data_IF_034716444496
#
_entry.id   IF_034716444496
#
_cell.length_a   1.000
_cell.length_b   1.000
_cell.length_c   1.000
_cell.angle_alpha   90.00
_cell.angle_beta   90.00
_cell.angle_gamma   90.00
#
_symmetry.space_group_name_H-M   'P 1'
#
loop_
_entity.id
_entity.type
_entity.pdbx_description
1 polymer ?
#
# COMPACT_ATOMS: atom_id res chain seq x y z
N UNK A 1 -0.36 -32.20 -25.98
CA UNK A 1 0.22 -31.53 -24.71
C UNK A 1 0.34 -30.24 -25.47
N UNK A 2 -0.71 -29.21 -25.64
CA UNK A 2 -0.02 -27.96 -26.24
C UNK A 2 -1.88 -26.73 -26.30
N UNK A 3 -2.26 -27.17 -25.79
CA UNK A 3 -4.24 -26.31 -25.26
C UNK A 3 -3.96 -25.75 -24.08
N UNK A 4 -3.24 -25.55 -22.49
CA UNK A 4 -3.47 -25.32 -21.55
C UNK A 4 -2.81 -23.59 -21.49
N UNK A 5 -2.32 -22.69 -22.69
CA UNK A 5 -1.52 -21.72 -22.38
C UNK A 5 -2.05 -20.16 -22.81
N UNK A 6 -3.71 -20.18 -23.08
CA UNK A 6 -4.20 -19.63 -23.75
C UNK A 6 -5.42 -19.05 -22.61
N UNK A 7 -5.35 -19.84 -21.69
CA UNK A 7 -6.36 -19.14 -20.40
C UNK A 7 -6.20 -17.81 -19.16
N UNK A 8 -4.73 -18.43 -18.86
CA UNK A 8 -4.09 -17.28 -18.20
C UNK A 8 -3.57 -15.69 -18.99
N UNK A 9 -3.73 -15.25 -20.34
CA UNK A 9 -3.35 -13.86 -20.37
C UNK A 9 -4.89 -12.76 -20.36
N UNK A 10 -6.01 -13.14 -19.96
CA UNK A 10 -7.39 -12.60 -20.14
C UNK A 10 -7.47 -11.95 -18.48
N UNK A 11 -6.94 -11.88 -17.55
CA UNK A 11 -7.51 -11.64 -15.98
C UNK A 11 -6.75 -10.52 -15.85
N UNK A 12 -5.99 -10.01 -16.28
CA UNK A 12 -4.92 -9.34 -16.22
C UNK A 12 -5.60 -7.53 -16.40
N UNK A 13 -6.80 -7.81 -17.36
CA UNK A 13 -7.09 -6.16 -17.98
C UNK A 13 -8.79 -5.96 -17.40
N UNK A 14 -9.20 -6.24 -16.47
CA UNK A 14 -10.18 -6.06 -15.40
C UNK A 14 -10.10 -5.33 -14.15
N UNK A 15 -9.05 -4.70 -13.99
CA UNK A 15 -8.91 -4.00 -12.83
C UNK A 15 -9.35 -2.17 -12.82
N UNK A 16 -9.35 -2.06 -14.08
CA UNK A 16 -9.72 -0.40 -14.55
C UNK A 16 -11.21 -0.22 -14.74
N UNK A 17 -11.68 0.29 -13.75
CA UNK A 17 -13.12 0.60 -13.84
C UNK A 17 -13.28 1.76 -14.84
N UNK A 18 -14.36 0.76 -15.93
CA UNK A 18 -14.90 1.96 -16.76
C UNK A 18 -16.46 2.17 -15.85
N UNK A 19 -17.29 2.90 -16.16
CA UNK A 19 -18.21 3.12 -15.92
C UNK A 19 -19.30 3.38 -16.85
N UNK A 20 -20.03 2.76 -17.12
CA UNK A 20 -21.04 2.51 -17.82
C UNK A 20 -21.74 3.74 -18.10
N UNK A 21 -22.25 4.88 -18.65
CA UNK A 21 -23.55 5.79 -18.86
C UNK A 21 -24.23 5.18 -20.26
N UNK A 22 -25.03 4.83 -19.71
CA UNK A 22 -26.52 4.00 -20.97
C UNK A 22 -27.24 5.61 -21.44
N UNK A 23 -26.74 6.00 -22.75
CA UNK A 23 -27.73 6.66 -23.57
C UNK A 23 -27.67 6.44 -24.92
N UNK A 24 -28.77 5.84 -25.10
CA UNK A 24 -29.24 5.78 -26.67
C UNK A 24 -29.19 6.70 -27.66
N UNK A 25 -29.34 6.63 -28.66
CA UNK A 25 -29.11 7.18 -29.72
C UNK A 25 -28.91 7.12 -31.28
N UNK A 26 -29.87 6.60 -31.86
CA UNK A 26 -29.67 6.00 -33.16
C UNK A 26 -29.67 7.20 -34.05
N UNK A 27 -28.90 7.25 -35.17
CA UNK A 27 -28.96 7.75 -36.30
C UNK A 27 -27.92 7.16 -37.62
N UNK A 28 -28.75 6.66 -38.21
CA UNK A 28 -28.11 6.36 -39.69
C UNK A 28 -27.76 7.23 -40.61
N UNK A 29 -26.55 7.16 -41.35
CA UNK A 29 -25.66 7.81 -42.12
C UNK A 29 -25.08 7.46 -43.52
N UNK A 30 -25.58 7.54 -44.65
CA UNK A 30 -25.46 6.46 -45.86
C UNK A 30 -23.79 7.27 -46.31
N UNK A 31 -23.20 6.04 -47.15
CA UNK A 31 -21.93 6.50 -47.87
C UNK A 31 -22.11 7.03 -48.76
N UNK A 32 -21.68 7.78 -49.73
CA UNK A 32 -21.28 8.36 -50.99
C UNK A 32 -20.08 8.69 -51.30
N UNK A 33 -19.72 7.67 -52.64
CA UNK A 33 -18.65 7.69 -53.21
C UNK A 33 -18.33 8.47 -54.35
N UNK A 34 -17.59 9.87 -53.97
CA UNK A 34 -17.03 10.27 -55.16
C UNK A 34 -15.97 10.50 -55.67
N UNK A 35 -15.13 9.61 -57.24
CA UNK A 35 -13.94 9.87 -57.32
C UNK A 35 -13.54 11.07 -57.91
N UNK A 36 -12.19 11.68 -57.87
CA UNK A 36 -11.87 12.76 -59.01
C UNK A 36 -10.09 12.71 -58.48
N UNK A 37 -9.40 12.18 -59.56
CA UNK A 37 -7.78 12.53 -59.26
C UNK A 37 -7.00 13.93 -59.23
N UNK A 38 -6.31 14.22 -58.63
CA UNK A 38 -5.36 15.17 -59.34
C UNK A 38 -3.95 14.69 -58.58
N UNK A 39 -2.61 14.90 -59.11
CA UNK A 39 -1.49 14.06 -58.10
C UNK A 39 -0.70 15.47 -57.92
N UNK A 40 -0.28 15.18 -56.48
CA UNK A 40 0.33 16.05 -55.75
C UNK A 40 0.96 15.11 -54.09
N UNK A 41 2.03 15.37 -53.96
CA UNK A 41 3.00 14.84 -52.83
C UNK A 41 2.28 14.84 -51.40
N UNK A 42 0.95 14.72 -51.00
CA UNK A 42 0.70 15.52 -49.78
C UNK A 42 1.55 14.06 -48.72
N UNK A 43 2.22 14.51 -48.26
CA UNK A 43 2.36 13.54 -46.78
C UNK A 43 1.32 13.65 -46.16
N UNK A 44 1.22 12.39 -45.93
CA UNK A 44 0.10 11.66 -45.05
C UNK A 44 0.22 11.67 -44.04
N UNK A 45 0.06 12.81 -43.63
CA UNK A 45 -0.33 12.56 -41.69
C UNK A 45 -1.47 11.75 -41.52
N UNK A 46 -0.72 10.43 -41.42
CA UNK A 46 -1.80 9.84 -40.65
C UNK A 46 -2.75 10.34 -38.99
N UNK A 47 -3.60 10.78 -39.68
CA UNK A 47 -4.98 11.36 -38.55
C UNK A 47 -4.67 10.08 -37.68
N UNK A 48 -4.07 10.20 -36.35
CA UNK A 48 -4.32 9.30 -35.28
C UNK A 48 -5.32 9.44 -34.98
N UNK A 49 -6.37 8.20 -35.31
CA UNK A 49 -7.76 8.03 -35.14
C UNK A 49 -7.38 7.63 -33.40
N UNK A 50 -7.69 9.26 -32.69
CA UNK A 50 -7.89 8.85 -31.38
C UNK A 50 -9.36 8.35 -30.65
N UNK A 51 -9.56 6.92 -30.70
CA UNK A 51 -10.41 6.46 -30.25
C UNK A 51 -10.84 7.14 -28.98
N UNK A 52 -12.27 7.70 -29.16
CA UNK A 52 -12.81 8.21 -27.98
C UNK A 52 -12.97 8.08 -26.79
N UNK A 53 -12.96 6.71 -26.88
CA UNK A 53 -13.38 5.65 -25.51
C UNK A 53 -12.10 5.39 -25.17
N UNK A 54 -10.97 5.55 -25.53
CA UNK A 54 -9.79 5.27 -24.67
C UNK A 54 -9.56 6.41 -23.88
N UNK A 55 -9.33 5.61 -21.90
CA UNK A 55 -8.70 6.78 -21.45
C UNK A 55 -7.09 7.98 -21.77
N UNK A 56 -6.98 8.92 -21.58
CA UNK A 56 -6.03 9.90 -22.00
C UNK A 56 -5.16 9.52 -20.94
N UNK A 57 -3.83 8.83 -21.43
CA UNK A 57 -2.40 7.88 -20.75
C UNK A 57 -2.18 9.43 -20.16
N UNK A 58 -2.02 9.25 -18.58
CA UNK A 58 -1.57 10.21 -17.96
C UNK A 58 -0.12 9.26 -17.62
N UNK A 59 0.66 10.43 -17.91
CA UNK A 59 2.31 10.25 -17.45
C UNK A 59 2.51 10.18 -15.75
N UNK A 60 3.32 9.47 -15.26
CA UNK A 60 3.79 9.85 -14.09
C UNK A 60 4.11 11.64 -14.04
N UNK A 61 3.87 12.06 -12.76
CA UNK A 61 4.51 13.24 -11.88
C UNK A 61 6.01 13.45 -12.31
N UNK A 62 6.08 14.28 -12.14
CA UNK A 62 7.85 14.86 -11.71
C UNK A 62 7.57 15.04 -10.90
N UNK A 63 8.94 13.40 -10.28
CA UNK A 63 9.39 13.49 -9.02
C UNK A 63 10.61 14.42 -9.09
N UNK A 64 10.10 15.34 -7.75
CA UNK A 64 11.56 16.50 -7.64
C UNK A 64 12.32 15.73 -6.56
N UNK A 65 11.35 14.77 -5.09
CA UNK A 65 12.58 14.54 -4.03
C UNK A 65 12.35 13.27 -4.54
N UNK A 66 14.10 12.76 -4.34
CA UNK A 66 13.88 11.44 -3.81
C UNK A 66 14.01 10.69 -2.41
N UNK A 67 13.39 10.14 -1.96
CA UNK A 67 12.45 9.56 -0.66
C UNK A 67 14.26 8.61 -0.20
N UNK A 68 14.69 8.69 0.71
CA UNK A 68 15.70 7.75 0.57
C UNK A 68 14.90 7.06 2.24
N UNK A 69 14.89 7.43 2.99
CA UNK A 69 14.43 6.71 4.45
C UNK A 69 13.22 7.45 5.05
N UNK A 70 12.19 6.62 5.26
CA UNK A 70 10.94 7.02 5.41
C UNK A 70 10.99 6.27 7.63
N UNK A 71 11.39 6.95 8.86
CA UNK A 71 11.16 6.52 9.64
C UNK A 71 9.80 7.16 10.49
N UNK A 72 8.91 6.23 11.20
CA UNK A 72 8.32 6.49 11.83
C UNK A 72 7.89 6.41 13.37
N UNK A 73 7.72 7.52 14.09
CA UNK A 73 7.26 6.90 15.98
C UNK A 73 5.96 7.08 15.53
N UNK A 74 4.78 5.78 15.82
CA UNK A 74 3.70 6.48 16.10
C UNK A 74 2.94 5.48 17.81
N UNK A 75 1.98 6.11 17.91
CA UNK A 75 1.18 5.78 19.09
C UNK A 75 -0.34 6.29 18.45
N UNK A 76 -1.47 6.13 19.65
CA UNK A 76 -2.86 5.86 18.87
C UNK A 76 -3.47 6.30 20.58
N UNK A 77 -4.41 7.04 19.65
CA UNK A 77 -5.99 7.68 20.90
C UNK A 77 -7.37 6.96 20.42
N UNK A 78 -7.33 5.96 20.61
CA UNK A 78 -8.04 4.99 20.46
C UNK A 78 -10.02 5.74 20.48
N UNK A 79 -10.27 6.20 21.80
CA UNK A 79 -10.94 6.57 22.03
C UNK A 79 -11.81 8.05 21.36
N UNK A 80 -10.87 8.42 20.50
CA UNK A 80 -10.75 9.86 19.02
C UNK A 80 -10.55 8.66 17.62
N UNK A 81 -9.93 7.73 17.49
CA UNK A 81 -9.84 7.46 15.96
C UNK A 81 -8.49 8.13 15.77
N UNK A 82 -7.27 9.05 16.73
CA UNK A 82 -6.35 9.51 15.81
C UNK A 82 -5.32 8.98 16.31
N UNK A 83 -3.94 9.12 15.85
CA UNK A 83 -3.12 8.76 15.82
C UNK A 83 -1.66 9.75 15.64
N UNK A 84 -0.85 9.70 17.08
CA UNK A 84 0.13 10.97 17.38
C UNK A 84 0.99 9.94 16.69
N UNK A 85 1.50 11.07 15.07
CA UNK A 85 2.71 10.58 14.50
C UNK A 85 4.32 11.52 15.15
N UNK A 86 5.38 10.63 14.68
CA UNK A 86 6.10 11.42 14.21
C UNK A 86 7.62 11.10 13.26
N UNK A 87 7.21 11.58 11.81
CA UNK A 87 7.70 11.47 10.60
C UNK A 87 9.49 11.72 10.74
N UNK A 88 10.13 11.23 10.44
CA UNK A 88 11.96 11.39 10.36
C UNK A 88 12.25 10.82 8.62
N UNK A 89 12.08 11.66 7.73
CA UNK A 89 12.00 11.31 6.55
C UNK A 89 13.60 12.07 5.73
N UNK A 90 14.56 11.10 5.18
CA UNK A 90 15.27 11.17 4.74
C UNK A 90 15.46 11.44 3.63
N UNK A 91 15.61 12.60 2.69
CA UNK A 91 15.64 12.84 1.20
C UNK A 91 17.08 13.36 0.56
N UNK A 92 16.50 13.79 -0.43
CA UNK A 92 17.66 14.42 -1.42
C UNK A 92 17.06 14.88 -3.02
N UNK A 93 17.23 16.25 -3.72
CA UNK A 93 16.64 16.86 -4.49
C UNK A 93 17.20 15.29 -5.71
N UNK A 94 16.02 15.00 -6.73
CA UNK A 94 16.00 13.68 -7.80
C UNK A 94 16.58 14.56 -8.91
N UNK A 95 16.90 15.57 -9.46
CA UNK A 95 16.99 16.60 -10.37
C UNK A 95 17.91 17.33 -10.21
N UNK A 96 17.00 18.50 -10.03
CA UNK A 96 17.60 19.90 -10.00
C UNK A 96 17.67 20.21 -8.48
N UNK A 97 17.94 21.12 -8.25
CA UNK A 97 18.60 21.60 -6.69
C UNK A 97 17.20 22.39 -6.63
N UNK A 98 16.76 22.10 -5.02
CA UNK A 98 15.87 22.94 -4.15
C UNK A 98 15.78 23.15 -2.76
N UNK A 99 15.43 23.76 -2.76
CA UNK A 99 15.85 24.28 -0.86
C UNK A 99 14.20 24.47 -0.35
N UNK A 100 13.41 23.42 -1.27
CA UNK A 100 11.88 22.96 -0.89
C UNK A 100 11.84 21.03 -1.05
N UNK A 101 10.81 21.33 0.87
CA UNK A 101 10.37 19.53 0.56
C UNK A 101 9.14 20.04 0.49
N UNK A 102 8.49 19.15 -0.36
CA UNK A 102 7.00 19.03 -1.01
C UNK A 102 5.87 17.79 -1.07
N UNK A 103 5.32 17.52 -0.19
CA UNK A 103 4.69 16.45 0.61
C UNK A 103 3.15 16.22 0.99
N UNK A 104 2.70 14.93 0.31
CA UNK A 104 1.30 14.86 0.68
C UNK A 104 1.09 14.89 2.52
N UNK A 105 -0.09 14.97 3.13
CA UNK A 105 -0.07 14.94 4.22
C UNK A 105 -1.60 15.31 4.50
N UNK A 106 -2.59 14.08 4.40
CA UNK A 106 -3.99 13.94 4.07
C UNK A 106 -4.93 14.56 5.39
N UNK A 107 -5.37 15.28 5.70
CA UNK A 107 -6.34 15.66 6.64
C UNK A 107 -5.59 15.49 8.38
N UNK A 108 -4.46 15.81 8.09
CA UNK A 108 -3.17 15.83 9.48
C UNK A 108 -3.35 17.23 10.60
N UNK A 109 -2.80 17.64 11.73
CA UNK A 109 -2.54 18.67 12.10
C UNK A 109 -1.20 18.67 12.05
N UNK A 110 -0.39 19.67 11.13
CA UNK A 110 1.57 19.24 11.35
C UNK A 110 1.37 20.50 12.70
N UNK A 111 2.32 19.74 13.62
CA UNK A 111 2.83 20.61 14.60
C UNK A 111 3.79 21.66 15.01
N UNK A 112 4.81 20.68 14.41
CA UNK A 112 5.95 21.14 14.00
C UNK A 112 7.06 20.29 13.48
N UNK A 113 7.94 20.99 12.40
CA UNK A 113 9.27 20.80 11.19
C UNK A 113 10.23 21.43 11.61
N UNK A 114 11.05 20.37 11.99
CA UNK A 114 12.73 20.38 12.41
C UNK A 114 14.04 19.49 11.56
N UNK A 115 14.60 20.32 11.15
CA UNK A 115 15.79 20.42 10.27
C UNK A 115 16.76 20.24 11.72
N UNK A 116 17.88 19.24 11.82
CA UNK A 116 18.81 19.24 12.65
C UNK A 116 18.04 20.21 14.26
N UNK A 117 17.09 19.41 14.65
CA UNK A 117 16.54 20.19 15.66
C UNK A 117 16.14 21.56 15.83
N UNK A 118 16.66 22.21 15.05
CA UNK A 118 16.19 23.54 14.28
C UNK A 118 14.94 23.51 13.67
N UNK A 119 13.69 24.33 14.00
CA UNK A 119 12.14 24.82 13.43
C UNK A 119 12.70 25.15 12.02
N UNK A 120 12.11 24.68 11.17
CA UNK A 120 12.01 25.51 9.84
C UNK A 120 10.30 25.74 9.33
N UNK A 121 10.52 26.41 8.38
CA UNK A 121 9.57 27.31 8.24
C UNK A 121 8.29 26.46 6.95
N UNK A 122 6.98 26.42 7.57
CA UNK A 122 5.93 25.35 6.25
C UNK A 122 4.88 26.67 6.17
N UNK A 123 4.52 25.82 5.27
CA UNK A 123 2.46 25.55 4.54
C UNK A 123 2.16 24.72 4.67
N UNK A 124 1.17 24.34 5.05
CA UNK A 124 0.22 23.27 4.94
C UNK A 124 -0.98 23.75 4.49
N UNK A 125 -1.40 23.39 3.16
CA UNK A 125 -3.02 24.31 2.65
C UNK A 125 -3.52 22.88 1.64
N UNK A 126 -4.44 22.49 1.73
CA UNK A 126 -5.22 21.98 0.83
C UNK A 126 -4.44 20.42 0.65
N UNK A 127 -4.40 19.86 1.57
CA UNK A 127 -3.17 18.86 2.45
C UNK A 127 -1.49 17.98 2.16
N UNK A 128 -1.34 19.44 1.42
CA UNK A 128 -0.19 19.72 0.91
C UNK A 128 0.68 20.49 2.12
N UNK A 129 1.82 19.84 2.90
CA UNK A 129 2.76 20.07 3.18
C UNK A 129 4.05 20.77 2.39
N UNK A 130 4.42 22.07 2.76
CA UNK A 130 5.49 22.62 1.47
C UNK A 130 6.28 23.22 2.87
N UNK A 131 7.45 22.67 3.16
CA UNK A 131 8.48 22.87 4.16
C UNK A 131 9.66 23.95 3.00
N UNK A 132 10.16 24.55 4.01
CA UNK A 132 11.08 25.38 3.45
C UNK A 132 12.27 24.89 3.88
N UNK A 133 13.42 24.46 3.63
CA UNK A 133 14.54 23.73 3.79
C UNK A 133 15.58 25.03 3.97
N UNK A 134 16.90 24.80 5.29
CA UNK A 134 17.74 25.82 5.58
C UNK A 134 18.24 26.43 4.50
N UNK A 135 18.90 25.79 3.30
CA UNK A 135 19.61 26.16 1.86
C UNK A 135 18.81 25.27 1.35
N UNK A 136 19.37 25.41 -0.18
CA UNK A 136 19.36 24.76 -1.41
C UNK A 136 20.66 23.92 -1.36
N UNK A 137 19.80 22.47 -1.61
CA UNK A 137 20.18 21.17 -1.25
C UNK A 137 20.69 20.88 -3.01
N UNK A 138 21.62 19.85 -2.99
CA UNK A 138 21.75 19.50 -4.68
C UNK A 138 21.53 17.80 -4.72
N UNK A 139 21.55 17.48 -5.64
CA UNK A 139 21.02 15.96 -5.62
C UNK A 139 22.02 14.94 -5.14
N UNK A 140 23.72 15.54 -4.89
CA UNK A 140 24.05 14.89 -4.17
C UNK A 140 24.35 14.99 -2.97
N UNK A 141 23.48 15.79 -1.97
CA UNK A 141 23.38 16.18 -0.72
C UNK A 141 21.96 15.67 0.01
N UNK A 142 21.91 15.20 0.99
CA UNK A 142 20.56 15.06 1.76
C UNK A 142 20.41 15.23 2.87
N UNK A 143 18.97 15.61 3.20
CA UNK A 143 18.58 16.51 4.34
C UNK A 143 18.14 15.17 5.06
N UNK A 144 17.62 15.56 6.72
CA UNK A 144 16.73 14.46 7.14
C UNK A 144 15.77 15.21 8.25
N UNK A 145 14.31 15.50 7.62
CA UNK A 145 13.52 16.36 8.42
C UNK A 145 12.36 15.65 9.41
N UNK A 146 12.24 16.24 10.72
CA UNK A 146 11.44 15.51 11.37
C UNK A 146 9.98 16.33 11.56
N UNK A 147 9.27 15.64 11.54
CA UNK A 147 7.88 16.29 11.35
C UNK A 147 6.79 15.40 12.36
N UNK A 148 6.18 16.75 13.67
CA UNK A 148 5.52 15.95 14.79
C UNK A 148 4.13 16.10 13.74
N UNK A 149 3.53 15.73 14.52
CA UNK A 149 1.99 15.64 13.46
C UNK A 149 1.03 15.12 14.21
N UNK A 150 -0.16 15.18 13.74
CA UNK A 150 -1.32 14.28 14.86
C UNK A 150 -2.72 13.25 13.08
N UNK A 151 -2.26 12.72 13.01
CA UNK A 151 -3.26 11.84 11.94
C UNK A 151 -4.88 11.76 12.63
N UNK A 152 -5.60 12.09 11.91
CA UNK A 152 -7.13 12.70 11.72
C UNK A 152 -8.61 11.68 11.10
N UNK A 153 -8.14 10.54 10.39
CA UNK A 153 -8.69 10.22 9.68
C UNK A 153 -10.31 10.31 9.38
N UNK A 154 -10.94 9.71 10.72
CA UNK A 154 -12.65 10.50 10.69
C UNK A 154 -13.00 11.52 10.82
N UNK A 155 -11.86 12.82 10.80
CA UNK A 155 -12.44 14.20 10.26
C UNK A 155 -12.40 14.33 8.88
N UNK A 156 -11.98 13.51 8.11
CA UNK A 156 -12.20 13.41 6.54
C UNK A 156 -13.13 12.98 5.89
N UNK A 157 -13.91 13.92 4.81
CA UNK A 157 -14.47 13.37 3.98
C UNK A 157 -14.05 12.53 3.42
N UNK A 158 -15.14 11.02 3.24
CA UNK A 158 -14.94 9.99 2.80
C UNK A 158 -15.11 9.57 1.72
N UNK A 159 -13.98 9.54 0.79
CA UNK A 159 -14.02 9.09 -0.77
C UNK A 159 -14.08 7.38 -0.72
N UNK A 160 -13.74 7.07 -1.63
CA UNK A 160 -13.34 5.12 -2.46
C UNK A 160 -13.87 5.40 -3.59
N UNK A 161 -13.85 4.05 -3.71
CA UNK A 161 -13.97 3.38 -5.63
C UNK A 161 -14.87 2.39 -5.35
N UNK A 162 -15.30 1.86 -6.78
CA UNK A 162 -15.56 0.29 -6.54
C UNK A 162 -14.90 -0.82 -5.69
N UNK A 163 -13.56 -0.75 -5.91
CA UNK A 163 -12.40 -1.78 -5.51
C UNK A 163 -11.99 -1.37 -3.79
N UNK A 164 -11.98 -0.51 -3.88
CA UNK A 164 -11.47 0.27 -2.22
C UNK A 164 -12.76 1.22 -1.57
N UNK A 165 -13.32 0.93 -1.00
CA UNK A 165 -14.70 1.52 -0.32
C UNK A 165 -14.61 2.88 0.15
N UNK A 166 -13.54 2.93 0.77
CA UNK A 166 -12.64 4.25 1.69
C UNK A 166 -11.35 4.30 1.65
N UNK A 167 -11.42 5.50 1.81
CA UNK A 167 -9.85 6.26 1.68
C UNK A 167 -9.40 6.59 2.62
N UNK A 168 -9.52 6.32 3.80
CA UNK A 168 -9.60 7.01 5.32
C UNK A 168 -8.11 6.80 5.23
N UNK A 169 -7.01 5.65 4.61
CA UNK A 169 -5.32 5.01 5.25
C UNK A 169 -5.30 4.40 6.26
N UNK A 170 -6.07 5.05 6.89
CA UNK A 170 -5.51 4.58 8.86
C UNK A 170 -7.35 4.17 8.98
N UNK A 171 -7.44 3.12 9.99
CA UNK A 171 -8.60 2.83 10.61
C UNK A 171 -8.61 1.92 11.49
N UNK A 172 -9.85 2.58 12.53
CA UNK A 172 -9.95 2.45 13.89
C UNK A 172 -11.22 1.35 13.90
N UNK A 173 -11.29 0.15 14.03
CA UNK A 173 -12.44 -0.83 14.13
C UNK A 173 -12.55 -1.35 15.67
N UNK A 174 -13.57 -0.79 16.33
CA UNK A 174 -14.52 -0.78 17.56
C UNK A 174 -13.27 -0.23 18.73
N UNK A 175 -13.03 1.16 18.48
CA UNK A 175 -11.68 1.45 19.18
C UNK A 175 -12.37 1.93 20.72
N UNK A 176 -13.68 1.72 21.14
CA UNK A 176 -14.00 1.63 22.54
C UNK A 176 -14.30 0.52 23.06
N UNK A 177 -14.44 -0.61 22.30
CA UNK A 177 -15.16 -2.44 22.57
C UNK A 177 -15.93 -2.21 22.94
N UNK A 178 -17.28 -1.56 22.47
CA UNK A 178 -18.40 -1.28 22.81
C UNK A 178 -19.48 -2.37 21.87
N UNK A 179 -18.61 -2.74 20.84
CA UNK A 179 -19.27 -4.50 20.19
C UNK A 179 -18.54 -5.09 20.83
N UNK A 180 -18.84 -6.27 21.19
CA UNK A 180 -18.72 -7.45 21.91
C UNK A 180 -18.40 -8.39 20.86
N UNK A 181 -18.83 -8.30 19.39
CA UNK A 181 -18.99 -9.29 18.58
C UNK A 181 -17.33 -8.81 17.87
N UNK A 182 -16.47 -7.89 17.71
CA UNK A 182 -15.61 -7.35 17.30
C UNK A 182 -14.54 -6.65 17.89
N UNK A 183 -13.41 -7.65 17.43
CA UNK A 183 -12.40 -7.63 18.53
C UNK A 183 -11.53 -6.00 17.98
N UNK A 184 -10.96 -5.51 18.89
CA UNK A 184 -10.35 -3.56 19.01
C UNK A 184 -9.30 -3.95 17.85
N UNK A 185 -9.08 -3.26 16.90
CA UNK A 185 -7.95 -3.43 15.71
C UNK A 185 -7.93 -1.92 15.55
N UNK A 186 -6.46 -1.97 14.71
CA UNK A 186 -6.13 -0.59 13.75
C UNK A 186 -5.33 -1.30 12.56
N UNK A 187 -6.03 -0.89 11.65
CA UNK A 187 -4.92 -1.18 10.29
C UNK A 187 -4.75 -0.25 9.31
N UNK A 188 -3.90 -0.36 8.31
CA UNK A 188 -4.23 1.04 7.29
C UNK A 188 -4.34 0.41 6.01
N UNK A 189 -4.41 1.27 5.01
CA UNK A 189 -4.86 0.73 3.71
C UNK A 189 -4.18 2.10 2.87
N UNK A 190 -3.23 1.67 2.15
CA UNK A 190 -2.44 2.85 1.27
C UNK A 190 -2.90 3.00 -0.05
N UNK A 191 -3.41 1.91 -0.60
CA UNK A 191 -3.45 1.75 -2.18
C UNK A 191 -5.31 3.00 -2.15
N UNK A 192 -5.21 3.84 -2.95
CA UNK A 192 -3.99 4.45 -4.58
C UNK A 192 -3.54 5.41 -3.66
N UNK A 193 -3.35 6.47 -2.82
CA UNK A 193 -2.50 7.37 -2.17
C UNK A 193 -3.92 8.03 -1.04
N UNK A 194 -3.56 6.79 -0.10
CA UNK A 194 -4.21 6.90 0.88
C UNK A 194 -3.36 6.66 2.27
N UNK A 195 -1.72 6.36 1.82
CA UNK A 195 -0.68 6.54 3.03
C UNK A 195 -0.27 7.78 3.55
N UNK A 196 -0.49 9.16 3.34
CA UNK A 196 -0.73 10.17 2.80
C UNK A 196 -1.72 10.57 4.09
N UNK A 197 -2.76 9.84 4.37
CA UNK A 197 -3.48 10.17 5.59
C UNK A 197 -3.21 9.73 7.05
N UNK A 198 -2.15 8.68 7.03
CA UNK A 198 -1.56 9.01 8.47
C UNK A 198 -0.29 9.26 8.09
N UNK A 199 0.63 9.38 7.58
CA UNK A 199 1.99 9.67 7.42
C UNK A 199 2.67 10.53 6.45
N UNK A 200 3.07 11.93 6.64
CA UNK A 200 3.34 12.62 5.41
C UNK A 200 4.71 11.93 4.53
N UNK A 201 4.34 12.05 3.29
CA UNK A 201 4.75 11.41 2.17
C UNK A 201 4.69 12.24 1.18
N UNK A 202 5.54 11.08 0.10
CA UNK A 202 4.99 11.50 -1.60
C UNK A 202 4.25 10.40 -1.99
N UNK A 203 3.19 10.47 -1.86
CA UNK A 203 2.10 9.52 -2.10
C UNK A 203 1.82 9.24 -3.39
N UNK A 204 2.59 8.52 -4.22
CA UNK A 204 2.96 8.20 -5.32
C UNK A 204 3.73 6.65 -5.31
N UNK A 205 3.29 5.55 -6.69
CA UNK A 205 3.76 4.38 -6.38
C UNK A 205 5.16 4.30 -7.26
N UNK A 206 5.75 5.50 -7.97
CA UNK A 206 7.53 5.18 -7.79
C UNK A 206 8.15 5.99 -7.25
N UNK A 207 7.72 6.53 -6.03
CA UNK A 207 8.65 7.50 -4.90
C UNK A 207 8.58 6.42 -3.69
N UNK A 208 9.80 5.11 -4.05
CA UNK A 208 10.13 3.77 -3.07
C UNK A 208 11.31 4.40 -2.28
N UNK A 209 10.89 4.01 -0.82
CA UNK A 209 11.40 4.57 0.26
C UNK A 209 11.96 2.89 1.11
N UNK A 210 12.96 2.96 1.78
CA UNK A 210 13.04 2.29 3.24
C UNK A 210 12.11 2.57 3.98
N UNK A 211 12.16 1.70 5.07
CA UNK A 211 11.22 1.90 5.97
C UNK A 211 11.51 1.73 7.40
N UNK A 212 11.25 2.49 8.83
CA UNK A 212 11.41 1.93 9.75
C UNK A 212 9.83 2.38 10.76
N UNK A 213 9.32 1.62 11.33
CA UNK A 213 7.95 2.00 12.03
C UNK A 213 8.24 1.28 14.22
N UNK A 214 7.92 2.78 14.59
CA UNK A 214 7.94 2.19 15.98
C UNK A 214 6.62 2.47 15.99
N UNK A 215 5.94 1.35 16.64
CA UNK A 215 4.31 0.85 16.94
C UNK A 215 4.54 1.31 18.78
N UNK A 216 3.53 2.00 19.47
CA UNK A 216 3.77 2.33 20.66
C UNK A 216 2.78 1.99 20.90
N UNK A 217 2.06 0.89 21.79
CA UNK A 217 0.97 -0.01 22.32
C UNK A 217 1.17 -0.44 23.57
N UNK A 218 -0.52 -0.88 24.16
CA UNK A 218 -0.76 -2.05 25.17
C UNK A 218 0.12 -2.91 25.14
N UNK A 219 0.81 -3.77 25.78
CA UNK A 219 1.22 -5.08 25.90
C UNK A 219 0.23 -6.55 25.47
N UNK A 220 -0.89 -6.10 26.17
CA UNK A 220 -2.13 -6.92 25.53
C UNK A 220 -2.07 -6.84 23.58
N UNK A 221 -1.97 -6.05 23.02
CA UNK A 221 -1.68 -6.11 21.53
C UNK A 221 -0.71 -6.43 21.00
N UNK A 222 -1.04 -6.97 19.80
CA UNK A 222 0.15 -7.56 18.88
C UNK A 222 -0.03 -6.51 17.56
N UNK A 223 1.25 -6.75 17.16
CA UNK A 223 1.81 -5.59 16.04
C UNK A 223 2.01 -6.43 15.13
N UNK A 224 1.68 -6.07 13.89
CA UNK A 224 2.82 -6.22 12.40
C UNK A 224 2.60 -4.91 11.48
N UNK A 225 4.08 -4.97 10.82
CA UNK A 225 4.54 -3.92 10.27
C UNK A 225 5.32 -4.80 8.43
N UNK A 226 5.29 -3.78 7.84
CA UNK A 226 6.61 -4.25 6.69
C UNK A 226 7.67 -4.95 7.22
N UNK A 227 8.45 -5.46 6.87
CA UNK A 227 9.97 -6.24 7.38
C UNK A 227 10.36 -6.83 8.16
N UNK A 228 11.07 -6.88 8.76
CA UNK A 228 10.92 -7.95 10.18
C UNK A 228 10.61 -6.49 11.25
N UNK A 229 10.87 -8.24 12.70
CA UNK A 229 10.71 -7.06 13.75
C UNK A 229 12.01 -7.10 14.66
N UNK A 230 12.87 -6.14 14.92
CA UNK A 230 14.11 -5.57 15.07
C UNK A 230 13.83 -6.04 16.80
N UNK A 231 12.97 -5.35 17.15
CA UNK A 231 12.76 -5.21 18.80
C UNK A 231 11.86 -4.70 19.37
N UNK A 232 11.45 -5.37 20.52
CA UNK A 232 10.42 -5.29 21.28
C UNK A 232 10.72 -4.72 22.62
N UNK A 233 10.40 -3.53 23.46
CA UNK A 233 11.02 -2.71 24.70
C UNK A 233 9.66 -2.10 25.30
N UNK A 234 9.64 -2.96 26.41
CA UNK A 234 8.78 -2.35 27.66
C UNK A 234 9.04 -1.12 28.11
N UNK A 235 8.18 0.05 27.88
CA UNK A 235 8.55 0.99 28.41
C UNK A 235 8.29 1.46 29.69
N UNK A 236 8.72 2.66 30.72
CA UNK A 236 8.77 2.99 31.89
C UNK A 236 7.09 3.21 32.37
N UNK A 237 6.51 3.69 31.12
CA UNK A 237 4.91 3.88 31.38
C UNK A 237 3.99 2.51 31.34
N UNK A 238 5.05 1.17 31.35
CA UNK A 238 3.93 -0.25 31.06
C UNK A 238 3.38 -0.17 29.57
N UNK A 239 3.82 0.42 29.30
CA UNK A 239 3.53 0.62 26.71
C UNK A 239 4.58 -0.45 26.55
N UNK A 240 4.60 -1.04 25.44
CA UNK A 240 5.44 -1.76 24.47
C UNK A 240 5.88 -0.67 23.41
N UNK A 241 7.01 -0.85 23.14
CA UNK A 241 7.06 -0.04 21.70
C UNK A 241 7.72 -1.73 20.68
N UNK A 242 7.06 -1.83 19.57
CA UNK A 242 7.46 -2.83 18.41
C UNK A 242 8.22 -1.95 17.42
N UNK A 243 9.63 -1.96 17.01
CA UNK A 243 10.13 -1.48 16.09
C UNK A 243 10.49 -2.65 14.90
N UNK A 244 9.91 -2.17 13.73
CA UNK A 244 9.23 -3.03 12.60
C UNK A 244 10.57 -2.25 11.32
N UNK A 245 11.34 -3.16 10.50
CA UNK A 245 11.90 -2.29 9.45
C UNK A 245 12.15 -3.26 7.86
N UNK A 246 11.85 -2.41 6.99
CA UNK A 246 11.82 -2.80 5.78
C UNK A 246 13.16 -2.40 4.75
N UNK A 247 14.09 -2.61 4.86
CA UNK A 247 15.67 -2.46 4.55
C UNK A 247 15.38 -2.42 2.64
N UNK A 248 14.64 -3.27 1.88
CA UNK A 248 14.47 -2.90 0.53
C UNK A 248 13.23 -1.69 0.60
N UNK A 249 13.60 -0.93 -0.68
CA UNK A 249 12.76 0.37 -1.34
C UNK A 249 11.49 0.14 -1.42
N UNK A 250 10.31 0.28 -1.43
CA UNK A 250 9.23 0.07 -1.45
C UNK A 250 8.11 1.21 -1.96
N UNK A 251 7.16 1.12 -2.70
CA UNK A 251 6.11 1.86 -2.22
C UNK A 251 5.38 2.27 -0.98
N UNK A 252 5.01 3.81 -0.93
CA UNK A 252 4.32 4.39 0.01
C UNK A 252 3.07 3.69 -0.07
N UNK A 253 2.54 3.47 -0.87
CA UNK A 253 0.86 2.93 -0.86
C UNK A 253 0.91 1.34 0.09
N UNK A 254 2.32 0.78 -0.33
CA UNK A 254 2.67 -0.64 0.30
C UNK A 254 2.66 -0.37 1.72
N UNK A 255 3.25 0.86 2.40
CA UNK A 255 3.12 0.85 3.76
C UNK A 255 2.07 0.32 4.75
N UNK A 256 2.18 -0.51 5.46
CA UNK A 256 1.40 -1.29 6.43
C UNK A 256 1.60 -1.20 7.60
N UNK A 257 0.56 -1.18 8.97
CA UNK A 257 0.38 -1.27 10.22
C UNK A 257 -1.04 -2.50 10.70
N UNK A 258 -0.69 -3.13 11.24
CA UNK A 258 -1.74 -3.77 12.03
C UNK A 258 -1.55 -4.21 13.57
N UNK A 259 -2.80 -3.46 14.32
CA UNK A 259 -2.73 -3.52 15.70
C UNK A 259 -4.00 -4.28 16.05
N UNK A 260 -4.10 -5.29 16.94
CA UNK A 260 -4.87 -6.12 17.71
C UNK A 260 -4.57 -7.34 18.70
N UNK A 261 -5.77 -7.99 19.27
CA UNK A 261 -5.55 -9.40 20.20
C UNK A 261 -5.40 -10.22 18.91
N UNK A 262 -4.22 -10.45 17.95
CA UNK A 262 -4.02 -11.34 17.78
C UNK A 262 -3.95 -12.47 17.82
N UNK A 263 -3.78 -14.35 17.20
CA UNK A 263 -3.09 -14.60 17.84
C UNK A 263 -1.92 -15.02 16.63
N UNK A 264 -0.79 -15.67 16.70
CA UNK A 264 0.07 -16.36 15.86
C UNK A 264 0.18 -17.61 15.64
N UNK A 265 0.01 -17.95 14.47
CA UNK A 265 0.18 -19.05 13.80
C UNK A 265 1.32 -19.16 13.08
N UNK A 266 2.44 -19.82 13.36
CA UNK A 266 3.89 -20.11 13.00
C UNK A 266 4.01 -20.56 12.13
N UNK A 267 4.30 -20.48 10.44
CA UNK A 267 4.70 -21.46 9.59
C UNK A 267 5.79 -20.90 9.08
N UNK A 268 6.87 -21.42 7.70
CA UNK A 268 7.66 -21.43 7.43
C UNK A 268 8.19 -21.71 5.63
N UNK A 269 8.70 -21.05 4.91
CA UNK A 269 9.22 -20.92 3.73
C UNK A 269 10.88 -21.47 4.20
N UNK A 270 11.38 -22.44 3.21
CA UNK A 270 13.00 -23.41 3.52
C UNK A 270 13.02 -22.94 1.94
N UNK A 271 14.32 -21.55 1.87
CA UNK A 271 14.65 -21.60 0.95
C UNK A 271 15.79 -22.21 -0.26
N UNK A 272 15.99 -22.44 -1.10
CA UNK A 272 17.08 -23.25 -1.71
C UNK A 272 18.02 -23.12 -1.34
N UNK A 273 19.05 -22.16 -0.69
CA UNK A 273 20.48 -22.07 0.56
C UNK A 273 20.21 -22.67 1.79
N UNK A 274 18.44 -23.26 2.17
CA UNK A 274 18.73 -24.21 3.23
C UNK A 274 18.42 -22.99 4.30
N UNK A 275 18.48 -21.61 4.13
CA UNK A 275 17.51 -20.87 4.95
C UNK A 275 16.41 -20.75 5.19
N UNK A 276 15.60 -20.79 6.56
CA UNK A 276 14.18 -20.23 7.06
C UNK A 276 13.57 -19.23 6.86
N UNK A 277 12.59 -18.62 6.40
CA UNK A 277 11.78 -17.53 6.02
C UNK A 277 10.64 -17.62 7.11
N UNK A 278 10.28 -16.80 7.40
CA UNK A 278 8.89 -17.02 8.37
C UNK A 278 8.00 -16.21 7.35
N UNK A 279 6.67 -16.86 7.57
CA UNK A 279 5.55 -17.02 6.86
C UNK A 279 4.41 -17.03 8.28
N UNK A 280 4.00 -15.90 9.08
CA UNK A 280 3.02 -16.45 10.23
C UNK A 280 1.97 -15.95 9.76
N UNK A 281 0.92 -16.01 10.25
CA UNK A 281 -0.57 -16.03 10.15
C UNK A 281 -0.90 -15.19 11.47
N UNK A 282 -1.47 -14.48 10.60
CA UNK A 282 -1.98 -13.18 12.17
C UNK A 282 -4.09 -13.07 12.23
N UNK A 283 -4.57 -14.42 13.49
CA UNK A 283 -6.13 -14.30 12.75
C UNK A 283 -6.42 -13.90 14.83
N UNK A 284 -7.85 -13.22 14.35
CA UNK A 284 -8.55 -13.48 15.60
C UNK A 284 -8.33 -15.02 16.27
N UNK A 285 -8.53 -14.71 17.56
CA UNK A 285 -8.02 -16.17 18.48
C UNK A 285 -8.72 -17.04 18.30
N UNK A 286 -10.13 -17.15 18.12
CA UNK A 286 -11.11 -18.31 17.45
C UNK A 286 -10.67 -18.70 16.65
N UNK A 287 -9.95 -18.04 15.27
CA UNK A 287 -9.53 -18.55 13.74
C UNK A 287 -8.36 -19.34 13.90
N UNK A 288 -7.52 -19.47 15.34
CA UNK A 288 -6.09 -19.83 14.92
C UNK A 288 -5.79 -21.30 14.82
N UNK A 289 -6.76 -22.21 15.53
CA UNK A 289 -7.27 -23.51 14.72
C UNK A 289 -7.48 -24.03 13.18
N UNK A 290 -7.86 -23.24 12.92
CA UNK A 290 -8.36 -23.01 10.94
C UNK A 290 -7.09 -22.14 10.75
N UNK A 291 -6.20 -21.42 10.88
CA UNK A 291 -5.64 -20.55 10.12
C UNK A 291 -4.23 -21.13 9.68
N UNK A 292 -4.21 -22.82 9.68
CA UNK A 292 -3.46 -23.80 8.64
C UNK A 292 -4.22 -24.11 7.68
N UNK A 293 -5.38 -24.48 7.82
CA UNK A 293 -6.24 -25.01 6.61
C UNK A 293 -6.44 -24.29 5.41
N UNK A 294 -6.59 -22.51 5.87
CA UNK A 294 -6.77 -21.49 5.39
C UNK A 294 -5.34 -20.73 4.00
N UNK A 295 -4.21 -20.69 5.33
CA UNK A 295 -3.14 -20.24 5.04
C UNK A 295 -1.98 -21.22 4.43
N UNK A 296 -1.79 -22.51 4.65
CA UNK A 296 -0.95 -23.17 5.18
C UNK A 296 -0.32 -23.74 3.36
N UNK A 297 -0.99 -23.50 2.55
CA UNK A 297 -0.67 -23.98 0.89
C UNK A 297 0.59 -22.68 0.59
N UNK A 298 0.80 -21.25 1.63
CA UNK A 298 1.30 -20.18 1.09
C UNK A 298 2.97 -20.57 0.70
N UNK A 299 3.49 -21.57 1.64
CA UNK A 299 5.26 -22.00 1.47
C UNK A 299 5.16 -22.69 0.15
N UNK A 300 4.43 -23.12 -0.51
CA UNK A 300 4.13 -24.18 -1.81
C UNK A 300 4.13 -22.88 -2.36
N UNK A 301 3.31 -21.85 -2.56
CA UNK A 301 3.05 -20.64 -3.75
C UNK A 301 4.23 -20.13 -3.68
N UNK A 302 4.81 -19.58 -3.02
CA UNK A 302 6.04 -19.31 -2.35
C UNK A 302 7.49 -19.41 -3.52
N UNK A 303 7.79 -20.73 -3.62
CA UNK A 303 8.03 -21.98 -4.12
C UNK A 303 7.99 -21.89 -5.36
N UNK A 304 6.83 -22.64 -5.88
CA UNK A 304 5.73 -22.37 -6.97
C UNK A 304 6.59 -21.34 -7.77
N UNK A 305 6.26 -20.03 -7.62
CA UNK A 305 6.61 -18.50 -7.57
C UNK A 305 8.11 -18.34 -8.26
N UNK A 306 8.80 -18.45 -7.26
CA UNK A 306 9.85 -18.21 -7.44
C UNK A 306 10.94 -19.38 -8.22
N UNK A 307 10.30 -20.45 -8.41
CA UNK A 307 10.83 -21.27 -9.42
C UNK A 307 10.47 -21.00 -10.81
N UNK A 308 8.98 -20.24 -10.70
CA UNK A 308 8.42 -20.11 -12.37
C UNK A 308 9.11 -19.28 -12.90
N UNK A 309 8.86 -17.74 -12.25
CA UNK A 309 9.82 -16.70 -12.54
C UNK A 309 11.36 -16.49 -12.47
N UNK A 310 11.97 -17.59 -12.08
CA UNK A 310 13.17 -17.62 -11.97
C UNK A 310 13.87 -16.65 -10.87
N UNK A 311 13.37 -16.26 -9.64
CA UNK A 311 13.50 -15.00 -9.23
C UNK A 311 12.78 -15.59 -7.82
N UNK A 312 14.08 -15.70 -7.00
CA UNK A 312 13.40 -16.14 -5.45
C UNK A 312 12.74 -15.03 -4.97
N UNK A 313 11.94 -15.22 -3.94
CA UNK A 313 11.22 -14.27 -3.17
C UNK A 313 12.18 -13.52 -2.62
N UNK A 314 11.74 -12.12 -2.78
CA UNK A 314 13.29 -11.00 -2.93
C UNK A 314 12.61 -10.52 -1.52
N UNK A 315 11.61 -10.75 -0.11
CA UNK A 315 11.64 -9.48 0.83
C UNK A 315 12.01 -10.55 2.00
N UNK A 316 11.88 -10.31 2.98
CA UNK A 316 12.87 -11.34 4.74
C UNK A 316 11.53 -11.79 5.03
N UNK A 317 10.20 -11.71 5.00
CA UNK A 317 9.40 -12.65 5.58
C UNK A 317 7.83 -12.56 4.67
N UNK A 318 7.03 -13.24 4.90
CA UNK A 318 5.67 -13.27 3.75
C UNK A 318 4.68 -13.26 5.01
N UNK A 319 4.27 -11.96 6.15
CA UNK A 319 3.07 -12.75 7.10
C UNK A 319 1.73 -12.28 6.24
N UNK A 320 0.66 -12.57 6.75
CA UNK A 320 -0.53 -12.80 6.27
C UNK A 320 -1.84 -12.24 7.55
N UNK A 321 -2.27 -11.03 7.66
CA UNK A 321 -3.33 -10.80 8.84
C UNK A 321 -4.87 -10.34 8.32
N UNK A 322 -6.03 -10.85 8.98
CA UNK A 322 -6.98 -10.78 8.62
C UNK A 322 -7.67 -9.78 9.94
N UNK A 323 -8.72 -9.01 8.98
CA UNK A 323 -8.75 -7.61 9.75
C UNK A 323 -10.20 -7.72 9.26
N UNK A 324 -11.02 -7.22 10.47
CA UNK A 324 -12.48 -6.77 10.15
C UNK A 324 -12.78 -5.34 9.26
N UNK A 325 -14.12 -5.45 9.07
CA UNK A 325 -14.59 -4.44 8.02
C UNK A 325 -13.24 -3.92 7.02
N UNK A 326 -12.71 -4.60 6.31
CA UNK A 326 -11.62 -4.02 5.39
C UNK A 326 -12.39 -3.86 4.48
N UNK A 327 -11.84 -2.58 3.68
CA UNK A 327 -12.38 -1.88 2.66
C UNK A 327 -12.06 -2.59 1.38
N UNK A 328 -11.19 -3.52 1.07
CA UNK A 328 -11.55 -4.48 -0.09
C UNK A 328 -11.55 -5.92 -0.32
N UNK A 329 -10.88 -6.44 -1.05
CA UNK A 329 -11.00 -7.96 -0.77
C UNK A 329 -9.67 -8.71 -0.09
N UNK A 330 -8.43 -7.86 -0.36
CA UNK A 330 -7.16 -8.10 0.04
C UNK A 330 -5.72 -7.10 -0.10
N UNK A 331 -4.79 -6.91 0.29
CA UNK A 331 -4.18 -6.19 0.05
C UNK A 331 -2.44 -6.65 0.18
N UNK A 332 -1.78 -6.66 -1.09
CA UNK A 332 -0.11 -7.15 -1.36
C UNK A 332 0.57 -5.86 -0.21
N UNK A 333 0.58 -5.37 0.36
CA UNK A 333 1.60 -4.53 1.78
C UNK A 333 2.92 -5.53 1.92
N UNK A 334 3.71 -4.95 1.35
CA UNK A 334 4.99 -5.79 0.88
C UNK A 334 5.83 -6.18 2.24
N UNK A 335 5.76 -7.75 2.33
CA UNK A 335 5.81 -8.85 3.65
C UNK A 335 4.63 -8.88 4.33
N UNK A 336 3.58 -7.81 4.78
CA UNK A 336 2.68 -7.86 5.61
C UNK A 336 1.03 -7.84 4.81
N UNK A 337 0.75 -8.73 4.63
CA UNK A 337 -0.06 -9.35 3.57
C UNK A 337 -1.61 -8.88 4.44
N UNK A 338 -2.81 -8.33 3.89
CA UNK A 338 -4.00 -7.77 4.74
C UNK A 338 -5.11 -8.53 3.92
N UNK A 339 -5.73 -9.27 4.59
CA UNK A 339 -7.33 -9.91 3.79
C UNK A 339 -8.25 -9.54 5.11
N UNK A 340 -9.33 -9.31 3.94
CA UNK A 340 -10.72 -9.33 4.76
C UNK A 340 -11.26 -10.72 5.42
N UNK A 341 -11.82 -10.58 6.34
CA UNK A 341 -12.76 -11.70 7.48
C UNK A 341 -13.61 -12.52 6.40
N UNK A 342 -13.32 -12.36 4.98
CA UNK A 342 -14.52 -13.57 4.18
C UNK A 342 -13.56 -14.85 3.89
N UNK A 343 -12.15 -13.98 4.29
CA UNK A 343 -11.32 -15.24 4.56
C UNK A 343 -11.60 -16.55 5.56
N UNK A 344 -12.02 -16.31 6.68
CA UNK A 344 -12.39 -16.76 7.37
C UNK A 344 -12.98 -18.01 7.50
N UNK A 345 -12.70 -19.40 7.36
CA UNK A 345 -13.27 -20.46 6.80
C UNK A 345 -13.20 -22.08 7.97
N UNK A 346 -13.91 -22.76 8.43
CA UNK A 346 -13.60 -24.13 9.14
C UNK A 346 -13.13 -25.03 8.22
N UNK A 347 -13.01 -25.92 8.44
CA UNK A 347 -12.54 -26.98 7.77
C UNK A 347 -13.79 -27.68 6.90
N UNK A 348 -14.81 -27.35 7.75
CA UNK A 348 -15.86 -27.90 6.46
C UNK A 348 -16.33 -27.12 5.77
N UNK A 349 -16.44 -25.54 5.58
CA UNK A 349 -16.84 -24.73 4.52
C UNK A 349 -15.59 -24.48 3.58
N UNK A 350 -14.40 -25.12 4.05
CA UNK A 350 -13.10 -24.80 3.01
C UNK A 350 -13.47 -26.46 1.75
N UNK A 351 -14.70 -27.35 2.10
CA UNK A 351 -15.23 -28.41 1.54
C UNK A 351 -15.60 -28.16 0.52
N UNK A 352 -16.58 -26.14 0.68
CA UNK A 352 -17.71 -26.10 -0.46
C UNK A 352 -16.97 -24.97 -1.51
N UNK A 353 -15.70 -24.33 -0.61
CA UNK A 353 -14.41 -23.61 -1.77
C UNK A 353 -13.92 -22.69 -0.69
N UNK A 354 -12.51 -22.40 -1.16
CA UNK A 354 -11.59 -21.97 -0.37
C UNK A 354 -11.15 -20.28 -1.35
N UNK A 355 -10.42 -19.45 -0.83
CA UNK A 355 -9.85 -18.28 -1.04
C UNK A 355 -8.22 -18.39 -1.53
N UNK A 356 -8.11 -19.67 -2.36
CA UNK A 356 -6.28 -19.80 -2.37
C UNK A 356 -6.20 -18.95 -3.79
N UNK A 357 -7.34 -19.01 -4.62
CA UNK A 357 -6.85 -17.89 -5.74
C UNK A 357 -6.64 -16.32 -5.39
N UNK A 358 -7.40 -16.34 -4.49
CA UNK A 358 -7.19 -14.28 -3.81
C UNK A 358 -5.31 -14.52 -2.82
N UNK A 359 -5.26 -15.60 -2.17
CA UNK A 359 -3.99 -15.62 -1.49
C UNK A 359 -2.72 -16.14 -2.10
N UNK A 360 -3.04 -16.39 -3.38
CA UNK A 360 -1.78 -16.93 -4.60
C UNK A 360 -1.35 -15.16 -5.20
N UNK A 361 -2.98 -14.34 -5.45
CA UNK A 361 -2.91 -13.11 -6.35
C UNK A 361 -1.90 -11.96 -5.46
N UNK A 362 -2.33 -12.15 -3.95
CA UNK A 362 -1.45 -11.14 -2.90
C UNK A 362 -0.18 -11.73 -2.97
N UNK A 363 0.10 -12.79 -3.24
CA UNK A 363 1.32 -13.64 -3.07
C UNK A 363 2.18 -13.07 -4.33
N UNK A 364 2.05 -13.22 -5.35
CA UNK A 364 2.37 -12.83 -6.56
C UNK A 364 2.97 -11.33 -6.75
N UNK A 365 1.88 -10.33 -6.48
CA UNK A 365 2.24 -9.07 -6.79
C UNK A 365 3.74 -8.72 -5.76
N UNK A 366 4.16 -9.48 -4.46
CA UNK A 366 5.55 -9.31 -4.39
C UNK A 366 6.68 -9.21 -5.23
N UNK A 367 6.09 -9.86 -6.34
CA UNK A 367 7.19 -9.70 -7.55
C UNK A 367 6.86 -8.52 -8.78
N UNK A 368 5.53 -8.46 -8.89
CA UNK A 368 4.71 -7.75 -9.73
C UNK A 368 3.89 -6.45 -9.19
N UNK A 369 4.28 -5.70 -8.11
CA UNK A 369 3.36 -4.88 -7.55
C UNK A 369 4.27 -4.00 -6.49
N UNK A 370 5.15 -4.69 -6.07
CA UNK A 370 6.44 -4.66 -4.80
C UNK A 370 7.58 -4.32 -5.29
N UNK A 371 8.02 -5.29 -6.04
CA UNK A 371 9.44 -5.62 -6.34
C UNK A 371 9.40 -4.42 -7.55
N UNK A 372 8.43 -5.16 -8.91
CA UNK A 372 8.69 -4.21 -10.15
C UNK A 372 7.18 -3.37 -9.77
N UNK A 373 7.35 -1.90 -9.22
CA UNK A 373 6.10 -1.07 -9.15
C UNK A 373 5.48 -0.38 -9.95
N UNK A 374 4.44 -0.17 -10.63
CA UNK A 374 4.23 0.47 -11.24
C UNK A 374 4.88 1.85 -11.62
N UNK A 375 4.85 3.16 -12.54
CA UNK A 375 5.07 4.30 -12.68
C UNK A 375 4.20 5.22 -12.04
N UNK A 376 3.13 5.18 -12.13
CA UNK A 376 2.13 6.17 -11.81
C UNK A 376 0.33 4.93 -12.04
N UNK A 377 -0.64 5.41 -11.18
CA UNK A 377 -2.18 5.07 -11.39
C UNK A 377 -2.60 5.68 -12.55
#
# INVERSE_FOLDING_TARGET
MNKLLWLFAVVFLLSCGTKKNENNGSNNGTVGTETNGNGGNEEIISDVYMDPERPVYHGSETLFTDLIHTKLEVNFIWEKSQMNGVATITAKPHFYETDKLILDAKGMEIRSVKLLGKPLKFTYVEDVLTIQLNQTYTRDQQYTVVIDYLAKPEEREEGGSVAITSDKGLYFINPTGEDADKMPQIWTQGETESSSVWFPTIDQPNAKTTQEVYIKVDPKYITLSNGELVESIKTADGMRIDHWKQDLPHAPYLFMMGVGEFSIVEDSYTRPDGSKMEVNYYVEPEWADDAMAIFGETPEMIKFFSERLGVEYPWDKYNQIVVRDYVSGAMENTSAVIFGDFVYRNERALLDGNDQSTIAHELFHHWFGDLVTCESW
#
